data_IF_707534930145
#
_entry.id   IF_707534930145
#
_cell.length_a   1.000
_cell.length_b   1.000
_cell.length_c   1.000
_cell.angle_alpha   90.00
_cell.angle_beta   90.00
_cell.angle_gamma   90.00
#
_symmetry.space_group_name_H-M   'P 1'
#
loop_
_entity.id
_entity.type
_entity.pdbx_description
1 polymer ?
#
# COMPACT_ATOMS: atom_id res chain seq x y z
N UNK A 1 -21.64 6.70 -28.98
CA UNK A 1 -22.90 6.14 -28.34
C UNK A 1 -22.55 5.16 -27.39
N UNK A 2 -22.01 5.90 -25.57
CA UNK A 2 -22.03 5.46 -24.99
C UNK A 2 -22.93 4.10 -24.38
N UNK A 3 -22.88 2.71 -24.66
CA UNK A 3 -23.85 1.84 -23.82
C UNK A 3 -23.98 2.26 -22.24
N UNK A 4 -25.01 2.76 -22.15
CA UNK A 4 -26.58 2.89 -21.36
C UNK A 4 -25.37 2.48 -19.75
N UNK A 5 -24.54 2.38 -19.59
CA UNK A 5 -23.55 2.36 -18.65
C UNK A 5 -23.28 4.17 -17.67
N UNK A 6 -24.07 3.94 -16.66
CA UNK A 6 -24.01 5.16 -15.77
C UNK A 6 -22.83 5.19 -15.10
N UNK A 7 -21.75 5.98 -15.06
CA UNK A 7 -20.70 6.21 -14.37
C UNK A 7 -20.83 6.01 -13.14
N UNK A 8 -21.71 6.98 -12.77
CA UNK A 8 -22.03 7.48 -10.86
C UNK A 8 -22.34 6.13 -10.61
N UNK A 9 -23.20 5.51 -11.22
CA UNK A 9 -23.79 4.51 -10.59
C UNK A 9 -22.77 3.10 -10.09
N UNK A 10 -21.93 3.25 -11.22
CA UNK A 10 -20.62 2.17 -11.35
C UNK A 10 -19.79 2.44 -9.72
N UNK A 11 -19.28 3.85 -9.59
CA UNK A 11 -19.04 4.13 -8.53
C UNK A 11 -19.52 4.00 -7.30
N UNK A 12 -21.06 4.13 -7.00
CA UNK A 12 -21.78 3.83 -5.96
C UNK A 12 -22.10 2.58 -5.93
N UNK A 13 -21.43 1.75 -6.93
CA UNK A 13 -21.56 0.11 -6.55
C UNK A 13 -20.41 -0.10 -6.06
N UNK A 14 -19.32 0.65 -6.69
CA UNK A 14 -17.86 -0.03 -5.85
C UNK A 14 -17.75 0.44 -4.44
N UNK A 15 -18.33 1.32 -4.70
CA UNK A 15 -18.02 1.82 -2.81
C UNK A 15 -18.78 1.14 -1.52
N UNK A 16 -19.74 0.86 -2.40
CA UNK A 16 -21.18 -0.10 -1.38
C UNK A 16 -20.47 -1.43 -1.46
N UNK A 17 -19.40 -2.51 -2.50
CA UNK A 17 -18.85 -3.08 -2.08
C UNK A 17 -17.44 -3.14 -1.19
N UNK A 18 -16.71 -2.24 -1.50
CA UNK A 18 -16.08 -1.96 -0.20
C UNK A 18 -16.02 -1.62 1.16
N UNK A 19 -17.32 -0.85 1.71
CA UNK A 19 -17.87 -0.41 2.48
C UNK A 19 -18.63 -1.59 3.27
N UNK A 20 -19.74 -2.50 2.87
CA UNK A 20 -20.55 -3.52 3.11
C UNK A 20 -20.04 -4.88 2.75
N UNK A 21 -19.27 -5.34 2.46
CA UNK A 21 -18.79 -6.44 2.03
C UNK A 21 -16.76 -6.60 2.40
N UNK A 22 -16.49 -5.36 2.64
CA UNK A 22 -15.14 -5.61 3.13
C UNK A 22 -14.03 -5.81 1.83
N UNK A 23 -14.35 -5.71 0.77
CA UNK A 23 -13.43 -5.48 0.11
C UNK A 23 -12.39 -4.89 -0.25
N UNK A 24 -11.08 -4.93 -0.71
CA UNK A 24 -10.59 -4.31 -1.15
C UNK A 24 -10.30 -3.22 -2.39
N UNK A 25 -9.57 -1.71 -1.94
CA UNK A 25 -10.44 -1.14 -3.01
C UNK A 25 -9.58 -0.69 -4.35
N UNK A 26 -8.43 -1.54 -4.43
CA UNK A 26 -8.09 -1.58 -5.86
C UNK A 26 -8.59 -3.21 -6.41
N UNK A 27 -8.56 -4.02 -5.52
CA UNK A 27 -9.63 -5.17 -6.09
C UNK A 27 -11.00 -4.69 -6.60
N UNK A 28 -11.85 -4.44 -6.16
CA UNK A 28 -13.26 -3.93 -6.27
C UNK A 28 -13.15 -2.81 -7.61
N UNK A 29 -12.22 -1.69 -7.73
CA UNK A 29 -11.94 -0.98 -8.86
C UNK A 29 -11.61 -2.10 -10.35
N UNK A 30 -10.70 -2.62 -9.76
CA UNK A 30 -9.92 -3.22 -10.87
C UNK A 30 -11.12 -4.41 -11.71
N UNK A 31 -12.10 -4.81 -10.66
CA UNK A 31 -12.96 -5.80 -11.29
C UNK A 31 -14.22 -5.54 -11.76
N UNK A 32 -14.47 -4.27 -11.38
CA UNK A 32 -15.15 -3.34 -12.22
C UNK A 32 -14.98 -2.97 -13.08
N UNK A 33 -13.55 -2.39 -13.40
CA UNK A 33 -13.39 -1.93 -14.86
C UNK A 33 -12.89 -2.87 -15.61
N UNK A 34 -12.77 -4.34 -15.27
CA UNK A 34 -12.26 -5.45 -16.31
C UNK A 34 -13.44 -5.61 -17.10
N UNK A 35 -14.82 -5.86 -16.09
CA UNK A 35 -15.86 -5.73 -16.62
C UNK A 35 -16.34 -4.95 -17.94
N UNK A 36 -16.17 -3.61 -18.01
CA UNK A 36 -15.73 -2.63 -18.92
C UNK A 36 -15.12 -2.25 -19.30
N UNK A 37 -14.31 -2.58 -20.08
CA UNK A 37 -13.18 -2.17 -20.78
C UNK A 37 -13.52 -1.07 -22.19
N UNK A 38 -14.69 -1.41 -22.78
CA UNK A 38 -14.55 -0.64 -23.77
C UNK A 38 -15.18 0.56 -22.93
N UNK A 39 -15.16 1.18 -21.67
CA UNK A 39 -15.44 2.43 -21.19
C UNK A 39 -13.97 3.60 -21.70
N UNK A 40 -14.00 4.48 -22.31
CA UNK A 40 -13.24 5.17 -22.60
C UNK A 40 -12.26 5.70 -21.27
N UNK A 41 -10.90 5.78 -21.54
CA UNK A 41 -9.85 5.82 -20.86
C UNK A 41 -10.08 7.70 -19.59
N UNK A 42 -10.72 8.34 -20.34
CA UNK A 42 -11.36 9.03 -19.29
C UNK A 42 -12.31 8.93 -18.27
N UNK A 43 -13.11 8.00 -18.84
CA UNK A 43 -14.48 7.67 -18.04
C UNK A 43 -13.85 6.99 -17.11
N UNK A 44 -12.84 5.83 -17.37
CA UNK A 44 -11.97 4.96 -16.11
C UNK A 44 -11.31 5.86 -14.88
N UNK A 45 -10.86 7.22 -15.83
CA UNK A 45 -9.82 7.59 -14.53
C UNK A 45 -10.57 7.99 -13.85
N UNK A 46 -12.01 8.60 -14.10
CA UNK A 46 -12.75 9.24 -13.77
C UNK A 46 -13.11 8.37 -12.21
N UNK A 47 -13.60 7.42 -13.03
CA UNK A 47 -14.20 6.22 -11.47
C UNK A 47 -13.14 5.86 -10.96
N UNK A 48 -11.86 5.23 -10.93
CA UNK A 48 -10.69 5.68 -10.14
C UNK A 48 -10.62 6.38 -9.21
N UNK A 49 -10.61 7.64 -9.93
CA UNK A 49 -10.36 9.36 -9.36
C UNK A 49 -11.52 9.66 -8.24
N UNK A 50 -12.94 9.23 -8.56
CA UNK A 50 -13.43 9.02 -7.51
C UNK A 50 -13.75 8.33 -5.78
N UNK A 51 -13.72 6.74 -6.77
CA UNK A 51 -14.15 6.15 -5.82
C UNK A 51 -12.83 6.20 -4.59
N UNK A 52 -11.26 6.24 -5.31
CA UNK A 52 -10.14 6.58 -3.96
C UNK A 52 -9.78 7.72 -3.56
N UNK A 53 -10.51 8.69 -3.73
CA UNK A 53 -10.38 9.89 -3.48
C UNK A 53 -11.73 10.14 -2.71
N UNK A 54 -13.11 9.50 -2.63
CA UNK A 54 -13.91 9.02 -1.60
C UNK A 54 -13.05 8.48 -0.25
N UNK A 55 -12.96 7.62 -0.50
CA UNK A 55 -11.87 6.72 0.45
C UNK A 55 -10.91 7.22 1.01
N UNK A 56 -10.21 8.57 0.63
CA UNK A 56 -8.80 8.73 1.25
C UNK A 56 -9.59 10.14 2.01
N UNK A 57 -10.60 10.57 1.49
CA UNK A 57 -10.61 12.06 2.44
C UNK A 57 -12.07 11.76 3.47
N UNK A 58 -12.47 10.57 3.53
CA UNK A 58 -13.71 9.83 4.14
C UNK A 58 -14.24 10.67 5.11
N UNK A 59 -13.28 11.13 6.00
CA UNK A 59 -13.71 11.75 7.59
C UNK A 59 -13.50 13.33 6.62
N UNK A 60 -13.09 13.95 6.01
CA UNK A 60 -13.44 15.17 6.13
C UNK A 60 -14.57 15.33 5.20
N UNK A 61 -14.88 14.87 4.28
CA UNK A 61 -16.27 14.50 3.95
C UNK A 61 -17.16 13.92 4.49
N UNK A 62 -17.29 13.44 5.37
CA UNK A 62 -18.00 13.32 6.96
C UNK A 62 -17.88 14.38 7.57
N UNK A 63 -17.56 14.76 7.91
CA UNK A 63 -17.49 16.38 8.80
C UNK A 63 -18.16 17.15 7.93
N UNK A 64 -17.53 17.73 6.58
CA UNK A 64 -18.59 18.30 5.65
C UNK A 64 -19.62 18.39 5.85
N UNK A 65 -20.16 16.90 5.56
CA UNK A 65 -21.63 16.53 5.49
C UNK A 65 -22.57 17.19 6.71
N UNK A 66 -21.76 16.10 8.02
CA UNK A 66 -22.35 16.37 9.19
C UNK A 66 -22.82 18.02 9.44
N UNK A 67 -21.53 19.15 9.30
CA UNK A 67 -21.59 20.39 9.15
C UNK A 67 -22.89 20.77 8.81
N UNK A 68 -23.68 20.37 7.37
CA UNK A 68 -24.62 21.01 6.61
C UNK A 68 -25.50 20.46 6.55
N UNK A 69 -25.77 18.60 7.11
CA UNK A 69 -26.77 18.37 7.15
C UNK A 69 -27.48 18.01 8.72
N UNK A 70 -28.93 17.81 8.70
CA UNK A 70 -29.24 17.55 10.20
C UNK A 70 -29.55 15.94 10.52
N UNK A 71 -29.36 15.42 9.74
CA UNK A 71 -28.93 13.53 10.27
C UNK A 71 -27.34 13.67 9.71
N UNK A 72 -26.68 13.17 10.82
CA UNK A 72 -25.52 12.64 11.21
C UNK A 72 -25.50 11.53 9.28
N UNK A 73 -24.46 11.70 9.24
CA UNK A 73 -23.76 10.40 8.19
C UNK A 73 -24.03 9.19 9.13
N UNK A 74 -23.52 9.03 9.80
CA UNK A 74 -23.92 7.74 10.28
C UNK A 74 -25.04 6.77 10.31
N UNK A 75 -26.10 7.80 10.58
CA UNK A 75 -27.55 7.56 10.67
C UNK A 75 -28.36 7.00 9.46
N UNK A 76 -27.31 7.74 8.07
CA UNK A 76 -27.71 7.26 6.79
C UNK A 76 -27.86 6.26 6.41
N UNK A 77 -29.05 5.71 5.61
CA UNK A 77 -29.16 4.52 4.98
C UNK A 77 -27.51 4.78 4.10
N UNK A 78 -26.80 3.58 3.71
CA UNK A 78 -25.51 3.02 3.12
C UNK A 78 -25.27 3.91 1.64
N UNK A 79 -26.40 3.68 1.21
CA UNK A 79 -26.98 3.81 -0.36
C UNK A 79 -26.40 5.84 -0.08
N UNK A 80 -27.42 6.39 0.46
CA UNK A 80 -27.72 7.77 0.72
C UNK A 80 -26.29 8.34 1.15
N UNK A 81 -25.67 7.36 2.05
CA UNK A 81 -24.00 7.75 2.59
C UNK A 81 -22.95 8.05 1.22
N UNK A 82 -23.14 6.98 0.65
CA UNK A 82 -22.50 6.96 -0.54
C UNK A 82 -22.69 8.11 -1.51
N UNK A 83 -23.87 8.25 -2.08
CA UNK A 83 -24.44 9.18 -2.71
C UNK A 83 -23.43 10.58 -2.24
N UNK A 84 -24.12 11.06 -0.93
CA UNK A 84 -23.34 11.81 -0.78
C UNK A 84 -21.63 12.22 -0.59
N UNK A 85 -21.42 11.52 0.08
CA UNK A 85 -19.59 10.79 -0.15
C UNK A 85 -19.09 11.12 -1.36
N UNK A 86 -19.15 10.54 -2.00
CA UNK A 86 -19.05 10.34 -3.25
C UNK A 86 -19.38 11.94 -4.38
N UNK A 87 -20.54 12.63 -4.27
CA UNK A 87 -20.63 13.94 -4.55
C UNK A 87 -20.01 14.87 -3.69
N UNK A 88 -19.93 14.87 -2.46
CA UNK A 88 -19.09 15.80 -1.63
C UNK A 88 -17.83 15.66 -2.22
N UNK A 89 -17.08 14.82 -2.86
CA UNK A 89 -15.68 14.51 -3.05
C UNK A 89 -15.43 15.05 -4.53
N UNK A 90 -16.50 14.84 -5.47
CA UNK A 90 -16.61 15.75 -6.53
C UNK A 90 -16.45 17.08 -6.60
N UNK A 91 -17.48 17.66 -5.73
CA UNK A 91 -17.89 19.12 -5.57
C UNK A 91 -16.30 19.73 -4.73
N UNK A 92 -15.73 19.40 -4.00
CA UNK A 92 -14.71 19.45 -3.08
C UNK A 92 -13.51 19.52 -4.03
N UNK A 93 -13.15 18.40 -4.90
CA UNK A 93 -11.74 17.93 -5.14
C UNK A 93 -11.46 17.93 -6.62
N UNK A 94 -12.99 18.48 -7.62
CA UNK A 94 -12.84 18.48 -8.88
C UNK A 94 -13.67 19.31 -9.54
N UNK A 95 -12.58 20.34 -9.92
CA UNK A 95 -12.99 21.56 -10.51
C UNK A 95 -13.43 21.72 -12.03
N UNK A 96 -13.18 20.52 -12.74
CA UNK A 96 -13.38 20.09 -13.77
C UNK A 96 -15.41 19.77 -14.08
N UNK A 97 -15.48 19.64 -12.55
CA UNK A 97 -17.21 18.94 -12.97
C UNK A 97 -17.46 20.13 -12.47
N UNK A 98 -18.89 20.57 -12.86
CA UNK A 98 -19.69 21.76 -12.28
C UNK A 98 -20.45 21.37 -10.97
N UNK A 99 -20.68 21.81 -9.89
CA UNK A 99 -21.63 21.65 -8.63
C UNK A 99 -22.94 21.06 -9.00
N UNK A 100 -23.57 22.19 -10.13
CA UNK A 100 -24.72 21.98 -10.20
C UNK A 100 -24.62 20.19 -11.22
N UNK A 101 -24.17 20.00 -12.01
CA UNK A 101 -23.79 18.69 -12.42
C UNK A 101 -24.10 17.35 -11.06
N UNK A 102 -23.00 17.43 -10.25
CA UNK A 102 -22.89 16.82 -9.39
C UNK A 102 -23.93 16.51 -8.53
N UNK A 103 -24.81 17.77 -8.47
CA UNK A 103 -26.22 17.66 -7.61
C UNK A 103 -27.05 17.13 -7.87
N UNK A 104 -27.65 17.65 -9.70
CA UNK A 104 -28.09 16.78 -10.08
C UNK A 104 -28.15 15.51 -10.29
N UNK A 105 -27.26 14.78 -10.66
CA UNK A 105 -26.41 13.21 -10.75
C UNK A 105 -26.81 12.43 -9.48
N UNK A 106 -26.17 13.30 -8.37
CA UNK A 106 -26.46 12.80 -7.05
C UNK A 106 -28.18 12.44 -6.76
N UNK A 107 -29.33 13.30 -7.05
CA UNK A 107 -30.59 13.17 -6.68
C UNK A 107 -31.22 12.03 -7.67
N UNK A 108 -30.90 12.44 -9.32
CA UNK A 108 -30.87 11.67 -10.28
C UNK A 108 -30.76 9.83 -9.40
N UNK A 109 -29.45 9.26 -9.10
CA UNK A 109 -29.05 8.37 -8.68
C UNK A 109 -30.13 7.81 -7.52
N UNK A 110 -29.87 8.89 -6.21
CA UNK A 110 -30.88 8.68 -5.66
C UNK A 110 -32.38 7.85 -5.77
N UNK A 111 -32.62 8.35 -7.04
CA UNK A 111 -34.45 8.30 -7.08
C UNK A 111 -34.17 6.61 -7.92
N UNK A 112 -33.08 6.27 -8.66
CA UNK A 112 -33.08 5.10 -9.24
C UNK A 112 -32.58 4.58 -7.94
N UNK A 113 -32.18 4.50 -7.21
CA UNK A 113 -31.98 3.47 -6.14
C UNK A 113 -32.83 3.13 -5.56
N UNK A 114 -34.14 3.69 -5.51
CA UNK A 114 -35.38 3.58 -5.02
C UNK A 114 -35.89 4.12 -3.71
N UNK A 115 -34.71 5.36 -3.43
CA UNK A 115 -34.75 6.73 -2.80
C UNK A 115 -35.56 8.05 -2.77
N UNK A 116 -37.12 7.71 -3.44
CA UNK A 116 -37.56 9.53 -4.25
C UNK A 116 -38.07 10.03 -2.71
N UNK A 117 -38.19 9.34 -2.18
CA UNK A 117 -38.41 10.63 -0.11
C UNK A 117 -37.22 11.18 -0.06
N UNK A 118 -36.54 10.65 -0.19
CA UNK A 118 -35.12 11.30 0.25
C UNK A 118 -34.24 12.41 -0.74
N UNK A 119 -35.37 12.51 -2.34
CA UNK A 119 -34.49 13.24 -3.16
C UNK A 119 -34.44 14.97 -2.70
N UNK A 120 -35.50 15.53 -2.11
CA UNK A 120 -35.15 17.02 -1.45
C UNK A 120 -34.24 17.22 -0.48
N UNK A 121 -33.73 16.05 0.38
CA UNK A 121 -32.78 15.89 1.63
C UNK A 121 -31.60 16.17 0.72
N UNK A 122 -30.89 14.90 -0.15
CA UNK A 122 -29.72 14.85 -0.81
C UNK A 122 -29.51 16.64 -1.87
N UNK A 123 -30.83 16.85 -2.65
CA UNK A 123 -30.76 17.71 -3.14
C UNK A 123 -30.25 19.26 -1.98
N UNK A 124 -31.03 19.37 -1.00
CA UNK A 124 -30.72 20.44 0.10
C UNK A 124 -29.32 20.35 0.60
N UNK A 125 -28.69 19.28 0.87
CA UNK A 125 -27.66 18.88 1.87
C UNK A 125 -26.27 19.38 0.61
N UNK A 126 -26.22 18.80 -0.73
CA UNK A 126 -25.65 19.08 -1.72
C UNK A 126 -25.50 20.31 -2.37
N UNK A 127 -26.50 20.90 -2.40
CA UNK A 127 -26.71 22.32 -2.53
C UNK A 127 -25.93 23.25 -1.63
N UNK A 128 -26.31 23.28 -0.52
CA UNK A 128 -25.99 23.62 0.48
C UNK A 128 -24.12 23.64 0.82
N UNK A 129 -24.13 22.31 1.04
CA UNK A 129 -22.25 22.33 0.69
C UNK A 129 -21.84 23.40 -0.19
N UNK A 130 -22.15 23.06 -1.60
CA UNK A 130 -21.59 23.70 -2.80
C UNK A 130 -21.57 25.09 -2.60
N UNK A 131 -22.15 25.56 -1.85
CA UNK A 131 -22.53 27.19 -1.38
C UNK A 131 -21.85 27.87 -0.29
N UNK A 132 -21.59 26.65 0.26
CA UNK A 132 -20.62 27.29 1.67
C UNK A 132 -19.43 26.64 2.41
N UNK A 133 -18.86 25.38 1.59
CA UNK A 133 -18.26 24.54 2.19
C UNK A 133 -16.66 25.09 2.10
N UNK A 134 -16.45 26.35 1.42
CA UNK A 134 -15.19 27.52 1.68
C UNK A 134 -15.13 27.88 3.15
N UNK A 135 -16.35 27.98 3.52
CA UNK A 135 -16.40 29.10 4.57
C UNK A 135 -16.30 28.03 5.63
N UNK A 136 -16.47 26.87 5.53
CA UNK A 136 -16.02 25.83 6.28
C UNK A 136 -15.03 25.99 7.61
N UNK A 137 -15.23 25.89 8.81
CA UNK A 137 -13.85 25.95 9.90
C UNK A 137 -13.89 24.58 10.14
N UNK A 138 -12.23 24.21 10.53
CA UNK A 138 -11.93 22.84 10.71
C UNK A 138 -12.21 23.06 12.29
N UNK A 139 -12.01 21.67 13.24
CA UNK A 139 -11.73 21.99 14.66
C UNK A 139 -10.75 22.86 14.84
N UNK A 140 -10.72 23.85 15.97
CA UNK A 140 -9.15 24.19 16.56
C UNK A 140 -8.10 23.45 16.78
N UNK A 141 -6.99 23.80 16.66
CA UNK A 141 -5.94 23.01 16.72
C UNK A 141 -5.53 23.01 18.27
N UNK A 142 -6.06 24.33 18.61
CA UNK A 142 -5.30 24.86 20.51
C UNK A 142 -6.47 23.95 21.07
N UNK A 143 -7.48 23.69 20.61
CA UNK A 143 -8.33 22.95 21.44
C UNK A 143 -8.25 21.96 21.22
N UNK A 144 -8.06 21.19 20.19
CA UNK A 144 -7.97 19.54 20.19
C UNK A 144 -7.54 18.93 18.64
N UNK A 145 -6.20 19.07 19.00
CA UNK A 145 -5.05 18.63 17.73
C UNK A 145 -5.46 17.69 17.24
N UNK A 146 -5.78 16.38 18.01
CA UNK A 146 -6.04 15.12 17.48
C UNK A 146 -7.36 15.06 16.11
N UNK A 147 -8.07 16.01 16.90
CA UNK A 147 -9.78 15.79 16.11
C UNK A 147 -9.20 17.24 14.97
N UNK A 148 -8.29 18.01 14.71
CA UNK A 148 -8.33 19.19 14.09
C UNK A 148 -7.02 17.95 12.76
N UNK A 149 -6.17 17.38 13.16
CA UNK A 149 -5.63 16.53 12.28
C UNK A 149 -5.85 15.63 11.76
N UNK A 150 -6.96 14.74 12.60
CA UNK A 150 -8.06 14.04 12.25
C UNK A 150 -8.46 14.36 10.94
N UNK A 151 -9.71 15.31 11.23
CA UNK A 151 -10.60 16.12 10.03
C UNK A 151 -9.69 16.77 8.71
N UNK A 152 -8.21 17.50 8.81
CA UNK A 152 -7.67 17.94 7.89
C UNK A 152 -7.03 17.03 7.12
N UNK A 153 -6.61 15.94 7.69
CA UNK A 153 -5.74 14.93 7.01
C UNK A 153 -6.54 13.71 6.88
N UNK A 154 -7.87 13.42 6.85
CA UNK A 154 -8.99 12.33 7.13
C UNK A 154 -8.20 11.30 7.38
N UNK A 155 -7.55 11.18 8.96
CA UNK A 155 -7.22 10.27 9.39
C UNK A 155 -8.09 9.79 10.60
N UNK A 156 -8.21 8.80 11.60
CA UNK A 156 -8.71 8.21 12.65
C UNK A 156 -7.93 8.88 13.52
N UNK A 157 -8.80 9.12 14.74
CA UNK A 157 -7.79 10.14 15.64
C UNK A 157 -7.28 8.83 16.29
N UNK A 158 -8.24 7.75 16.68
CA UNK A 158 -6.93 6.34 17.11
C UNK A 158 -5.39 6.58 16.59
N UNK A 159 -5.58 6.45 15.13
CA UNK A 159 -4.08 6.58 14.67
C UNK A 159 -3.52 7.64 14.83
N UNK A 160 -4.05 9.09 14.92
CA UNK A 160 -3.62 9.97 15.14
C UNK A 160 -3.23 10.32 16.46
N UNK A 161 -3.84 9.72 17.05
CA UNK A 161 -3.48 9.99 18.35
C UNK A 161 -2.09 8.60 19.29
N UNK A 162 -1.92 7.81 18.52
CA UNK A 162 -0.70 6.47 18.63
C UNK A 162 0.52 7.53 17.92
N UNK A 163 0.47 7.87 16.74
CA UNK A 163 1.52 8.23 15.80
C UNK A 163 2.21 9.98 16.68
N UNK A 164 1.31 10.56 17.19
CA UNK A 164 1.50 11.36 18.43
C UNK A 164 2.59 11.69 18.88
N UNK A 165 2.17 10.04 19.87
CA UNK A 165 3.03 9.59 20.81
C UNK A 165 3.86 8.84 20.46
N UNK A 166 4.11 8.26 19.66
CA UNK A 166 4.84 7.47 18.96
C UNK A 166 6.18 8.24 17.96
N UNK A 167 5.65 9.36 17.51
CA UNK A 167 6.96 9.87 16.55
C UNK A 167 6.87 11.84 17.03
N UNK A 168 5.63 11.87 17.55
CA UNK A 168 5.92 13.48 18.16
C UNK A 168 5.03 14.29 16.62
N UNK A 169 4.61 15.36 17.19
CA UNK A 169 4.10 16.25 15.75
C UNK A 169 4.66 16.58 15.15
N UNK A 170 5.70 16.75 15.24
CA UNK A 170 6.00 17.24 13.11
C UNK A 170 6.54 16.27 12.95
N UNK A 171 7.03 15.21 13.11
CA UNK A 171 7.14 13.46 12.38
C UNK A 171 5.81 13.06 11.58
N UNK A 172 4.74 13.18 12.43
CA UNK A 172 3.65 13.50 12.74
C UNK A 172 2.51 13.46 11.37
N UNK A 173 2.52 14.99 11.80
CA UNK A 173 2.07 15.51 10.55
C UNK A 173 2.57 15.79 8.95
N UNK A 174 4.03 15.11 8.83
CA UNK A 174 4.53 15.08 7.84
C UNK A 174 3.74 13.42 7.48
N UNK A 175 4.24 12.74 7.86
CA UNK A 175 3.16 11.50 8.08
C UNK A 175 2.02 11.67 7.32
N UNK A 176 1.11 12.06 8.08
CA UNK A 176 -0.44 12.72 6.99
C UNK A 176 -0.34 13.47 6.31
N UNK A 177 0.51 14.27 6.01
CA UNK A 177 0.57 14.96 4.75
C UNK A 177 0.96 13.90 3.27
N UNK A 178 2.19 13.28 3.65
CA UNK A 178 2.70 12.57 2.77
C UNK A 178 1.43 11.66 2.49
N UNK A 179 0.37 11.39 2.90
CA UNK A 179 -0.06 10.39 2.92
C UNK A 179 -1.33 10.50 1.71
N UNK A 180 -1.39 12.18 1.40
CA UNK A 180 -2.25 12.83 0.65
C UNK A 180 -1.64 13.78 -0.50
N UNK A 181 -0.83 13.09 -0.56
CA UNK A 181 0.37 13.55 -1.85
C UNK A 181 0.21 12.19 -2.62
N UNK A 182 -0.14 12.56 -3.96
CA UNK A 182 0.29 11.67 -4.98
C UNK A 182 2.24 11.13 -5.40
N UNK A 183 2.07 10.12 -5.54
CA UNK A 183 3.55 9.73 -6.11
C UNK A 183 3.79 8.91 -7.16
N UNK A 184 4.52 9.00 -7.46
CA UNK A 184 4.68 8.15 -9.41
C UNK A 184 4.89 7.13 -8.33
N UNK A 185 4.90 6.37 -9.46
CA UNK A 185 5.29 4.54 -9.52
C UNK A 185 6.32 4.31 -9.27
N UNK A 186 7.21 3.51 -8.54
CA UNK A 186 8.70 3.17 -8.60
C UNK A 186 8.70 1.94 -9.31
N UNK A 187 9.73 1.61 -9.98
CA UNK A 187 9.74 0.78 -10.87
C UNK A 187 11.95 0.33 -10.16
N UNK A 188 11.74 -0.98 -10.03
CA UNK A 188 13.34 -1.84 -9.88
C UNK A 188 13.47 -2.05 -11.46
N UNK A 189 14.92 -1.57 -11.86
CA UNK A 189 15.73 -1.82 -13.21
C UNK A 189 16.36 -3.77 -12.59
N UNK A 190 16.41 -4.73 -13.73
CA UNK A 190 16.94 -5.66 -13.55
C UNK A 190 18.20 -5.69 -14.55
N UNK A 191 19.31 -4.89 -13.45
CA UNK A 191 20.60 -4.65 -14.28
C UNK A 191 21.87 -5.78 -14.27
N UNK A 192 21.41 -7.06 -13.54
CA UNK A 192 22.08 -7.83 -13.56
C UNK A 192 21.97 -8.54 -15.31
N UNK A 193 20.67 -8.44 -15.78
CA UNK A 193 20.72 -8.97 -16.97
C UNK A 193 20.55 -8.04 -18.27
N UNK A 194 19.98 -6.62 -18.11
CA UNK A 194 20.01 -5.79 -18.90
C UNK A 194 20.58 -4.59 -18.36
N UNK A 195 21.13 -3.61 -19.41
CA UNK A 195 22.03 -2.95 -19.49
C UNK A 195 20.90 -1.60 -18.79
N UNK A 196 21.35 -1.18 -17.74
CA UNK A 196 20.41 0.20 -17.30
C UNK A 196 19.41 1.32 -18.54
N UNK A 197 20.87 1.27 -19.33
CA UNK A 197 20.74 2.37 -20.41
C UNK A 197 19.48 2.10 -21.19
N UNK A 198 19.69 0.84 -21.62
CA UNK A 198 18.56 0.28 -22.78
C UNK A 198 17.20 0.34 -21.83
N UNK A 199 16.95 -0.51 -20.41
CA UNK A 199 15.77 -0.23 -20.13
C UNK A 199 15.29 1.54 -19.70
N UNK A 200 16.47 2.17 -19.23
CA UNK A 200 16.04 3.79 -19.98
C UNK A 200 15.38 4.22 -20.65
N UNK A 201 16.06 3.79 -22.02
CA UNK A 201 15.44 4.15 -23.55
C UNK A 201 14.65 3.59 -24.24
N UNK A 202 14.12 2.49 -23.51
CA UNK A 202 13.00 1.62 -23.68
C UNK A 202 11.81 2.92 -23.00
N UNK A 203 11.63 2.73 -22.25
CA UNK A 203 10.63 3.46 -21.34
C UNK A 203 10.86 5.07 -22.19
N UNK A 204 11.57 6.33 -22.59
CA UNK A 204 11.43 7.17 -22.71
C UNK A 204 10.76 7.24 -24.69
N UNK A 205 10.95 6.07 -25.16
CA UNK A 205 11.01 6.22 -26.48
C UNK A 205 9.27 4.99 -26.71
N UNK A 206 8.92 4.89 -25.19
CA UNK A 206 7.15 5.15 -25.33
C UNK A 206 6.27 6.14 -25.07
N UNK A 207 7.78 7.57 -24.33
CA UNK A 207 6.80 8.52 -24.02
C UNK A 207 6.65 8.68 -22.13
N UNK A 208 7.28 7.56 -21.75
CA UNK A 208 7.57 7.82 -20.29
C UNK A 208 8.02 8.71 -19.65
N UNK A 209 7.94 9.52 -18.49
CA UNK A 209 8.61 10.03 -17.90
C UNK A 209 9.23 9.25 -16.80
N UNK A 210 10.92 9.60 -16.51
CA UNK A 210 11.69 8.69 -15.86
C UNK A 210 12.58 9.58 -14.96
N UNK A 211 12.69 9.44 -13.54
CA UNK A 211 13.11 9.70 -12.89
C UNK A 211 13.81 8.84 -12.05
N UNK A 212 15.26 9.57 -11.61
CA UNK A 212 15.85 8.28 -10.90
C UNK A 212 14.92 8.36 -9.20
N UNK A 213 14.89 7.14 -8.95
CA UNK A 213 14.38 6.70 -7.66
C UNK A 213 15.39 7.23 -6.61
N UNK A 214 14.93 7.75 -5.30
CA UNK A 214 15.64 7.69 -4.08
C UNK A 214 16.81 6.65 -3.73
N UNK A 215 17.90 6.95 -3.43
CA UNK A 215 18.37 5.75 -1.99
C UNK A 215 19.23 4.53 -3.40
N UNK A 216 18.66 4.36 -4.60
CA UNK A 216 18.97 3.18 -5.42
C UNK A 216 19.21 3.60 -6.82
N UNK A 217 20.30 2.87 -7.34
CA UNK A 217 21.02 3.68 -8.85
C UNK A 217 20.41 3.23 -9.40
N UNK A 218 19.93 2.10 -9.42
CA UNK A 218 18.85 0.66 -10.38
C UNK A 218 17.76 0.80 -10.78
N UNK A 219 16.93 2.05 -9.87
CA UNK A 219 15.30 2.33 -9.43
C UNK A 219 15.08 3.46 -9.71
N UNK A 220 13.61 3.53 -10.58
CA UNK A 220 13.14 4.99 -11.28
C UNK A 220 12.06 5.09 -10.78
N UNK A 221 11.94 6.15 -10.64
CA UNK A 221 10.58 6.93 -10.77
C UNK A 221 9.92 6.76 -12.24
N UNK A 222 8.48 6.30 -12.27
CA UNK A 222 7.46 6.55 -13.95
C UNK A 222 6.87 6.96 -13.28
N UNK A 223 6.11 7.96 -15.06
CA UNK A 223 4.90 8.62 -14.37
C UNK A 223 4.67 8.98 -16.44
N UNK A 224 3.28 9.41 -16.59
CA UNK A 224 3.43 9.78 -18.03
C UNK A 224 2.79 8.64 -18.72
N UNK A 225 2.53 6.95 -18.46
CA UNK A 225 2.40 6.23 -19.10
C UNK A 225 0.72 5.87 -18.97
N UNK A 226 -0.17 5.33 -19.90
CA UNK A 226 -1.28 4.98 -20.18
C UNK A 226 -1.22 3.62 -19.27
N UNK A 227 -0.73 2.70 -19.38
CA UNK A 227 -0.67 1.49 -18.54
C UNK A 227 0.52 0.34 -18.61
N UNK A 228 0.65 -0.12 -16.89
CA UNK A 228 2.11 -0.42 -17.14
C UNK A 228 2.50 -1.46 -17.76
N UNK A 229 0.93 -2.78 -18.13
CA UNK A 229 1.63 -3.61 -18.39
C UNK A 229 1.26 -4.23 -20.20
N UNK A 230 1.54 -2.26 -20.81
CA UNK A 230 1.82 -2.16 -22.01
C UNK A 230 2.85 -1.77 -22.34
N UNK A 231 3.80 -1.44 -21.23
CA UNK A 231 5.24 -0.84 -21.07
C UNK A 231 5.87 -2.23 -21.90
N UNK A 232 7.15 -1.91 -23.03
CA UNK A 232 7.89 -3.14 -23.68
C UNK A 232 8.90 -3.45 -22.26
N UNK A 233 9.27 -2.51 -21.44
CA UNK A 233 10.42 -2.84 -20.23
C UNK A 233 9.52 -4.10 -19.71
N UNK A 234 8.25 -3.26 -18.91
CA UNK A 234 7.52 -4.25 -18.34
C UNK A 234 7.23 -5.63 -19.15
N UNK A 235 6.50 -5.78 -20.45
CA UNK A 235 6.08 -7.03 -21.26
C UNK A 235 7.50 -7.82 -21.20
N UNK A 236 8.77 -7.22 -21.68
CA UNK A 236 10.07 -8.19 -21.71
C UNK A 236 10.52 -8.32 -20.05
N UNK A 237 10.04 -8.52 -18.79
CA UNK A 237 10.58 -8.45 -17.93
C UNK A 237 11.94 -7.90 -17.17
N UNK A 238 12.20 -6.51 -17.90
CA UNK A 238 12.77 -5.68 -17.50
C UNK A 238 12.94 -4.22 -16.18
N UNK A 239 11.67 -4.59 -15.95
CA UNK A 239 11.46 -3.82 -14.78
C UNK A 239 10.41 -4.45 -13.99
N UNK A 240 10.24 -4.70 -12.38
CA UNK A 240 9.32 -4.94 -12.06
C UNK A 240 8.65 -3.46 -10.77
N UNK A 241 7.79 -3.81 -10.94
CA UNK A 241 7.12 -2.77 -9.85
C UNK A 241 7.66 -3.51 -8.48
N UNK A 242 8.10 -2.26 -8.01
CA UNK A 242 8.39 -2.50 -6.88
C UNK A 242 8.95 -1.03 -6.08
N UNK A 243 8.26 -0.74 -4.49
CA UNK A 243 8.81 0.21 -3.65
C UNK A 243 9.86 0.51 -3.40
N UNK A 244 10.89 1.40 -3.21
CA UNK A 244 12.01 1.31 -3.25
C UNK A 244 12.67 0.65 -1.58
N UNK A 245 11.16 0.86 -0.75
CA UNK A 245 11.41 1.10 1.00
C UNK A 245 11.38 -1.63 0.78
N UNK A 246 10.96 -1.62 0.04
CA UNK A 246 10.84 -3.09 -0.43
C UNK A 246 12.25 -3.59 -1.17
N UNK A 247 12.35 -2.68 -1.79
CA UNK A 247 13.83 -3.21 -2.56
C UNK A 247 15.16 -3.59 -1.74
N UNK A 248 15.04 -2.47 -0.14
CA UNK A 248 16.14 -2.86 0.77
C UNK A 248 16.19 -4.10 1.21
N UNK A 249 14.90 -4.94 1.47
CA UNK A 249 15.14 -6.19 1.85
C UNK A 249 16.40 -6.69 1.42
N UNK A 250 16.30 -6.77 -0.17
CA UNK A 250 17.22 -7.89 -1.06
C UNK A 250 18.62 -7.37 -0.58
N UNK A 251 18.46 -5.79 -1.08
CA UNK A 251 20.05 -5.14 -0.22
C UNK A 251 20.67 -5.50 0.96
N UNK A 252 19.72 -5.92 2.40
CA UNK A 252 19.93 -5.64 3.54
C UNK A 252 20.12 -7.45 3.93
N UNK A 253 19.74 -8.30 2.53
CA UNK A 253 19.64 -9.51 2.89
C UNK A 253 21.11 -9.60 2.40
N UNK A 254 21.50 -9.39 1.19
CA UNK A 254 22.92 -9.17 1.06
C UNK A 254 22.89 -11.07 0.47
N UNK A 255 22.14 -11.81 -0.54
CA UNK A 255 22.58 -13.00 -0.64
C UNK A 255 23.75 -13.09 -1.70
N UNK A 256 24.20 -14.48 -1.28
CA UNK A 256 25.33 -14.68 -1.94
C UNK A 256 25.16 -15.55 -3.11
N UNK A 257 25.92 -15.99 -4.12
CA UNK A 257 25.91 -17.07 -5.31
C UNK A 257 25.44 -18.17 -4.90
N UNK A 258 24.90 -19.00 -5.09
CA UNK A 258 25.12 -20.54 -4.57
C UNK A 258 24.32 -20.64 -3.12
N UNK A 259 23.39 -19.48 -2.72
CA UNK A 259 22.63 -19.73 -1.08
C UNK A 259 20.99 -19.80 -1.14
N UNK A 260 20.69 -20.67 -0.61
CA UNK A 260 19.37 -21.48 -0.80
C UNK A 260 18.50 -19.99 -0.19
N UNK A 261 17.49 -19.44 -0.35
CA UNK A 261 16.61 -18.54 0.27
C UNK A 261 15.70 -19.01 0.80
N UNK A 262 14.26 -18.61 1.55
CA UNK A 262 13.53 -19.28 1.70
C UNK A 262 12.62 -17.80 1.75
N UNK A 263 11.76 -17.24 0.81
CA UNK A 263 10.23 -15.78 1.24
C UNK A 263 9.42 -16.56 2.04
N UNK A 264 9.19 -16.20 3.00
CA UNK A 264 8.27 -17.34 4.02
C UNK A 264 6.51 -16.28 3.73
N UNK A 265 6.53 -15.16 2.68
CA UNK A 265 5.15 -15.03 2.39
C UNK A 265 5.45 -13.46 1.10
N UNK A 266 5.71 -14.40 0.05
CA UNK A 266 6.54 -14.03 -0.84
C UNK A 266 5.87 -13.63 -1.91
N UNK A 267 4.31 -13.40 -2.38
CA UNK A 267 3.32 -13.24 -3.22
C UNK A 267 3.20 -10.85 -3.07
N UNK A 268 3.16 -10.68 -4.32
CA UNK A 268 3.61 -11.06 -5.46
C UNK A 268 5.00 -11.55 -6.10
N UNK A 269 5.91 -11.95 -5.45
CA UNK A 269 7.22 -12.11 -5.52
C UNK A 269 8.47 -11.44 -6.00
N UNK A 270 8.05 -9.85 -5.63
CA UNK A 270 8.71 -8.85 -5.95
C UNK A 270 10.33 -8.57 -5.13
N UNK A 271 10.30 -9.43 -3.86
CA UNK A 271 11.23 -9.75 -2.91
C UNK A 271 12.31 -11.33 -3.44
N UNK A 272 11.30 -11.40 -3.65
CA UNK A 272 12.20 -13.62 -4.32
C UNK A 272 12.74 -13.12 -5.65
N UNK A 273 12.36 -11.88 -6.38
CA UNK A 273 12.72 -11.97 -7.59
C UNK A 273 13.95 -11.06 -7.40
N UNK A 274 13.97 -10.46 -6.84
CA UNK A 274 15.20 -9.49 -6.49
C UNK A 274 16.24 -10.14 -5.86
N UNK A 275 16.25 -10.51 -4.74
CA UNK A 275 17.02 -11.92 -3.94
C UNK A 275 17.88 -12.49 -5.57
N UNK A 276 17.35 -13.11 -6.23
CA UNK A 276 17.12 -13.84 -7.40
C UNK A 276 18.47 -13.44 -8.19
N UNK A 277 17.84 -12.03 -8.89
CA UNK A 277 18.59 -11.21 -9.26
C UNK A 277 20.24 -10.87 -8.76
N UNK A 278 20.37 -10.65 -7.89
CA UNK A 278 21.28 -10.85 -6.84
C UNK A 278 21.97 -11.46 -6.95
N UNK A 279 21.81 -12.74 -7.10
CA UNK A 279 22.16 -14.19 -6.68
C UNK A 279 22.67 -14.41 -8.16
N UNK A 280 22.06 -13.55 -9.77
CA UNK A 280 22.69 -13.83 -11.01
C UNK A 280 22.27 -15.06 -11.35
N UNK A 281 21.37 -15.37 -11.33
CA UNK A 281 20.87 -16.90 -11.64
C UNK A 281 21.50 -18.02 -10.74
N UNK A 282 22.39 -17.93 -9.96
CA UNK A 282 22.72 -19.01 -9.00
C UNK A 282 21.99 -18.89 -7.56
N UNK A 283 22.11 -20.41 -7.32
CA UNK A 283 21.24 -20.85 -6.25
C UNK A 283 20.10 -21.17 -6.45
N UNK A 284 18.96 -21.11 -5.17
CA UNK A 284 17.50 -20.93 -5.25
C UNK A 284 16.87 -20.20 -4.07
N UNK A 285 15.61 -19.48 -4.54
CA UNK A 285 14.91 -18.97 -4.04
C UNK A 285 13.35 -19.94 -3.92
N UNK A 286 13.00 -20.38 -2.10
CA UNK A 286 12.03 -20.96 -2.57
C UNK A 286 10.66 -19.92 -1.66
N UNK A 287 9.68 -19.38 -2.87
CA UNK A 287 9.04 -18.24 -2.75
C UNK A 287 8.07 -19.07 -2.00
N UNK A 288 7.15 -18.66 -1.00
CA UNK A 288 6.13 -19.49 -0.30
C UNK A 288 5.25 -18.45 0.13
N UNK A 289 3.38 -18.95 -0.55
CA UNK A 289 2.75 -18.30 0.15
C UNK A 289 1.00 -18.67 0.56
N UNK A 290 0.43 -18.10 0.97
CA UNK A 290 -0.38 -19.31 1.88
C UNK A 290 -1.79 -19.45 0.96
N UNK A 291 -1.97 -18.81 0.15
CA UNK A 291 -3.22 -19.75 -1.34
C UNK A 291 -2.37 -19.54 -2.63
N UNK A 292 -3.32 -20.86 -3.43
CA UNK A 292 -2.87 -20.68 -4.75
C UNK A 292 -3.01 -19.77 -5.69
N UNK A 293 -4.01 -18.82 -5.03
CA UNK A 293 -4.16 -17.31 -6.28
C UNK A 293 -2.75 -16.55 -6.14
N UNK A 294 -1.84 -16.33 -5.09
CA UNK A 294 -1.06 -16.00 -4.54
C UNK A 294 0.54 -16.33 -4.83
N UNK A 295 0.34 -17.69 -5.11
CA UNK A 295 1.40 -18.59 -5.90
C UNK A 295 1.16 -18.23 -7.09
N UNK A 296 -0.21 -18.07 -8.02
CA UNK A 296 0.02 -17.75 -9.25
C UNK A 296 0.74 -16.64 -9.31
N UNK A 297 0.45 -15.24 -9.07
CA UNK A 297 1.10 -14.16 -8.61
C UNK A 297 2.45 -14.08 -8.78
N UNK A 298 2.80 -14.98 -8.39
CA UNK A 298 4.89 -15.61 -8.23
C UNK A 298 5.20 -15.43 -9.48
N UNK A 299 4.44 -16.94 -9.59
CA UNK A 299 4.64 -17.51 -10.91
C UNK A 299 4.13 -16.93 -12.80
N UNK A 300 3.06 -16.26 -12.44
CA UNK A 300 2.96 -15.05 -12.89
C UNK A 300 4.97 -14.01 -13.86
N UNK A 301 4.59 -13.66 -12.10
CA UNK A 301 6.42 -12.65 -12.50
C UNK A 301 7.69 -13.56 -12.64
N UNK A 302 7.19 -14.88 -12.21
CA UNK A 302 8.44 -15.75 -12.73
C UNK A 302 8.56 -15.79 -14.37
N UNK A 303 7.62 -16.22 -14.61
CA UNK A 303 7.58 -16.38 -16.73
C UNK A 303 7.65 -15.05 -16.82
N UNK A 304 7.23 -13.94 -16.89
CA UNK A 304 7.49 -12.42 -17.09
C UNK A 304 8.50 -12.46 -17.20
N UNK A 305 9.37 -12.37 -16.29
CA UNK A 305 10.62 -12.11 -16.17
C UNK A 305 11.81 -13.30 -16.24
N UNK A 306 11.48 -13.80 -16.93
CA UNK A 306 12.17 -15.30 -17.18
C UNK A 306 13.18 -15.85 -16.62
N UNK A 307 12.95 -15.97 -14.47
CA UNK A 307 14.00 -15.84 -13.74
C UNK A 307 14.08 -17.78 -13.65
N UNK A 308 14.70 -18.13 -13.40
CA UNK A 308 15.37 -19.78 -13.56
C UNK A 308 15.56 -20.28 -12.26
N UNK A 309 15.62 -19.69 -10.86
CA UNK A 309 16.49 -20.20 -9.89
C UNK A 309 15.49 -19.46 -8.82
N UNK A 310 13.85 -19.44 -8.86
CA UNK A 310 12.73 -19.37 -8.02
C UNK A 310 11.84 -20.25 -8.36
N UNK A 311 11.31 -20.87 -7.22
CA UNK A 311 10.39 -21.62 -7.45
C UNK A 311 9.12 -21.35 -6.23
N UNK A 312 7.90 -21.65 -6.79
CA UNK A 312 7.05 -20.78 -6.02
C UNK A 312 5.81 -22.26 -5.35
N UNK A 313 5.51 -21.72 -4.04
CA UNK A 313 4.71 -22.96 -3.45
C UNK A 313 3.94 -22.64 -2.60
N UNK A 314 2.60 -23.19 -2.83
CA UNK A 314 1.95 -22.99 -1.31
C UNK A 314 2.03 -23.29 -0.21
N UNK A 315 2.14 -22.96 0.88
CA UNK A 315 2.27 -22.67 2.03
C UNK A 315 2.02 -22.04 3.19
N UNK A 316 1.75 -22.66 4.54
CA UNK A 316 1.05 -21.96 5.19
C UNK A 316 2.34 -21.05 5.93
N UNK A 317 2.87 -20.03 6.27
CA UNK A 317 3.96 -19.75 7.29
C UNK A 317 3.77 -19.94 8.78
N UNK A 318 2.75 -20.05 8.78
CA UNK A 318 2.16 -20.38 10.21
C UNK A 318 2.70 -21.78 10.94
N UNK A 319 2.84 -22.75 9.93
CA UNK A 319 2.91 -24.45 10.21
C UNK A 319 4.12 -24.30 9.79
N UNK A 320 5.20 -25.48 10.68
CA UNK A 320 6.59 -25.76 10.62
C UNK A 320 6.51 -26.58 9.82
N UNK A 321 7.43 -26.61 9.05
CA UNK A 321 8.11 -27.65 7.78
C UNK A 321 9.27 -28.50 8.02
N UNK A 322 9.10 -29.19 8.35
CA UNK A 322 10.49 -30.39 9.00
C UNK A 322 11.47 -30.23 7.94
N UNK A 323 10.83 -30.15 6.96
CA UNK A 323 11.92 -30.82 5.74
C UNK A 323 12.37 -29.19 5.30
N UNK A 324 12.66 -28.07 5.81
CA UNK A 324 13.07 -26.80 5.54
C UNK A 324 14.13 -26.74 6.77
N UNK A 325 14.21 -27.41 8.34
CA UNK A 325 14.61 -27.30 9.04
C UNK A 325 16.35 -27.07 8.94
N UNK A 326 16.99 -25.61 9.59
CA UNK A 326 18.22 -25.65 9.40
C UNK A 326 19.02 -25.31 8.12
N UNK A 327 18.62 -25.44 6.73
CA UNK A 327 18.75 -25.62 5.31
C UNK A 327 19.05 -23.97 4.57
N UNK A 328 18.20 -23.35 5.00
CA UNK A 328 18.16 -21.74 4.37
C UNK A 328 19.49 -21.40 5.07
N UNK A 329 20.16 -20.54 4.03
CA UNK A 329 21.33 -19.46 3.94
C UNK A 329 20.59 -18.04 4.55
N UNK A 330 19.61 -17.83 4.10
CA UNK A 330 18.52 -16.15 4.10
C UNK A 330 17.66 -16.59 4.14
N UNK A 331 16.29 -16.14 5.01
CA UNK A 331 15.14 -16.32 4.93
C UNK A 331 14.80 -14.75 5.43
N UNK A 332 13.84 -14.67 4.28
CA UNK A 332 12.69 -12.85 4.01
C UNK A 332 11.87 -13.57 4.98
N UNK A 333 11.61 -12.72 5.97
CA UNK A 333 9.89 -13.19 6.71
C UNK A 333 9.78 -11.35 6.77
N UNK A 334 9.04 -11.17 5.11
CA UNK A 334 7.85 -10.11 4.88
C UNK A 334 6.32 -10.07 5.11
N UNK A 335 6.20 -10.57 6.66
CA UNK A 335 5.33 -10.88 7.19
C UNK A 335 4.06 -10.08 6.65
N UNK A 336 2.56 -10.56 6.94
CA UNK A 336 1.24 -9.87 7.09
C UNK A 336 1.66 -9.03 8.25
N UNK A 337 1.13 -7.70 8.17
CA UNK A 337 1.10 -6.12 8.98
C UNK A 337 -0.25 -5.28 8.74
N UNK A 338 -0.48 -4.42 9.38
CA UNK A 338 -1.23 -3.55 9.36
C UNK A 338 -1.66 -3.02 8.28
N UNK A 339 -0.18 -2.78 7.59
CA UNK A 339 0.00 -1.90 6.25
C UNK A 339 -0.28 -0.43 6.32
N UNK A 340 0.09 0.13 7.72
CA UNK A 340 0.07 1.50 7.52
C UNK A 340 0.77 2.10 7.15
N UNK A 341 2.33 1.99 6.43
CA UNK A 341 3.13 2.68 5.57
C UNK A 341 3.11 3.23 4.63
N UNK A 342 1.76 1.85 4.14
CA UNK A 342 1.10 2.24 2.79
C UNK A 342 -0.19 2.79 2.93
N UNK A 343 -0.39 4.01 3.32
CA UNK A 343 -1.68 3.95 3.60
C UNK A 343 -2.32 5.32 2.42
N UNK A 344 -0.98 5.47 1.67
CA UNK A 344 -1.38 6.65 0.68
C UNK A 344 -1.70 5.93 -0.70
N UNK A 345 -1.38 4.81 -0.91
CA UNK A 345 -1.78 3.91 -1.70
C UNK A 345 -3.06 3.23 -1.70
N UNK A 346 -2.99 2.76 -0.40
CA UNK A 346 -4.46 1.90 -0.10
C UNK A 346 -5.09 2.58 1.65
N UNK A 347 -5.57 3.90 0.57
CA UNK A 347 -6.53 4.63 1.75
C UNK A 347 -7.62 3.84 2.75
N UNK A 348 -7.97 2.71 2.43
CA UNK A 348 -9.02 1.92 3.19
C UNK A 348 -8.75 0.92 4.31
N UNK A 349 -6.96 0.95 4.36
CA UNK A 349 -6.56 0.35 5.31
C UNK A 349 -6.80 0.87 6.95
N UNK A 350 -6.44 2.52 6.97
CA UNK A 350 -6.87 3.11 8.10
C UNK A 350 -8.55 2.56 8.78
N UNK A 351 -9.19 2.56 8.28
CA UNK A 351 -10.18 2.36 8.24
C UNK A 351 -10.74 0.69 8.92
N UNK A 352 -9.82 -0.26 8.69
CA UNK A 352 -10.47 -1.62 8.81
C UNK A 352 -9.75 -2.37 10.20
N UNK A 353 -8.33 -1.51 10.78
CA UNK A 353 -7.41 -2.12 11.79
C UNK A 353 -7.96 -1.36 13.09
N UNK A 354 -8.83 -2.42 14.04
CA UNK A 354 -8.91 -2.11 15.39
C UNK A 354 -8.11 -2.64 16.13
N UNK A 355 -7.96 -2.34 17.55
CA UNK A 355 -6.84 -2.68 18.79
C UNK A 355 -6.71 -4.22 18.69
N UNK A 356 -8.11 -5.09 18.65
CA UNK A 356 -7.93 -6.34 18.36
C UNK A 356 -7.35 -6.95 17.88
N UNK A 357 -7.27 -6.59 16.57
CA UNK A 357 -6.79 -6.78 15.12
C UNK A 357 -5.36 -6.71 15.05
N UNK A 358 -5.27 -5.55 15.52
CA UNK A 358 -4.09 -5.47 15.92
C UNK A 358 -2.92 -6.18 16.55
N UNK A 359 -3.85 -6.73 17.88
CA UNK A 359 -3.41 -7.93 18.61
C UNK A 359 -2.71 -9.35 17.62
N UNK A 360 -4.02 -9.47 16.94
CA UNK A 360 -3.92 -10.39 16.38
C UNK A 360 -3.15 -10.71 15.36
N UNK A 361 -2.80 -9.88 14.36
CA UNK A 361 -1.58 -9.32 13.52
C UNK A 361 -0.33 -9.78 14.44
N UNK A 362 0.24 -9.41 15.30
CA UNK A 362 1.61 -9.62 16.35
C UNK A 362 1.33 -11.01 16.68
N UNK A 363 0.48 -11.50 17.23
CA UNK A 363 0.57 -12.72 17.43
C UNK A 363 0.76 -13.84 16.26
N UNK A 364 0.11 -13.33 15.14
CA UNK A 364 0.64 -14.40 13.60
C UNK A 364 1.99 -14.21 13.38
N UNK A 365 2.37 -12.84 13.39
CA UNK A 365 3.98 -12.06 13.13
C UNK A 365 4.69 -13.50 13.80
N UNK A 366 4.39 -13.18 15.25
CA UNK A 366 5.33 -13.62 16.21
C UNK A 366 5.58 -15.26 15.90
N UNK A 367 4.18 -16.39 15.39
CA UNK A 367 4.23 -17.25 14.80
C UNK A 367 5.28 -17.68 13.47
N UNK A 368 4.93 -16.85 12.49
CA UNK A 368 5.82 -16.83 11.50
C UNK A 368 7.62 -16.48 12.23
N UNK A 369 7.31 -15.64 12.86
CA UNK A 369 8.74 -15.82 12.42
C UNK A 369 9.83 -17.13 13.51
N UNK A 370 8.98 -17.29 14.89
CA UNK A 370 9.16 -18.79 15.14
C UNK A 370 9.32 -19.60 14.21
N UNK A 371 8.33 -19.74 13.09
CA UNK A 371 9.14 -20.91 12.11
C UNK A 371 10.08 -20.40 11.30
N UNK A 372 10.49 -18.92 10.98
CA UNK A 372 11.36 -18.93 9.90
C UNK A 372 12.39 -18.80 10.92
N UNK A 373 12.88 -18.53 12.42
CA UNK A 373 13.97 -18.99 12.62
C UNK A 373 14.43 -20.35 12.51
N UNK A 374 13.44 -21.43 12.85
CA UNK A 374 13.93 -22.66 12.74
C UNK A 374 14.45 -23.02 11.55
N UNK A 375 14.63 -22.16 10.28
CA UNK A 375 14.51 -22.74 9.07
C UNK A 375 16.35 -22.18 8.52
N UNK A 376 16.39 -20.98 9.43
CA UNK A 376 17.91 -20.23 9.17
C UNK A 376 19.05 -21.58 9.39
N UNK A 377 20.00 -22.19 8.78
CA UNK A 377 21.27 -22.81 9.42
C UNK A 377 22.13 -21.59 10.24
N UNK A 378 22.74 -22.39 11.15
CA UNK A 378 24.45 -21.63 11.63
C UNK A 378 24.64 -20.75 11.19
N UNK A 379 24.76 -19.43 11.50
CA UNK A 379 25.47 -18.36 10.47
C UNK A 379 25.10 -17.87 9.53
N UNK A 380 23.81 -18.50 9.60
CA UNK A 380 22.73 -17.77 8.65
C UNK A 380 21.98 -16.35 9.02
N UNK A 381 21.09 -15.64 7.66
CA UNK A 381 20.67 -14.32 8.04
C UNK A 381 19.32 -15.00 8.20
N UNK A 382 18.29 -13.77 9.04
CA UNK A 382 16.95 -13.95 9.04
C UNK A 382 16.96 -11.82 8.66
N UNK A 383 16.09 -11.91 7.91
CA UNK A 383 15.57 -10.20 7.26
C UNK A 383 14.39 -10.35 7.62
N UNK A 384 13.69 -9.57 8.95
CA UNK A 384 12.44 -9.18 9.01
C UNK A 384 11.65 -8.77 8.42
N UNK A 385 10.96 -8.43 8.08
CA UNK A 385 9.82 -6.90 7.42
C UNK A 385 8.59 -6.44 7.61
N UNK A 386 8.09 -5.62 7.19
CA UNK A 386 6.89 -5.57 7.18
C UNK A 386 6.46 -3.79 6.74
N UNK A 387 5.35 -3.79 5.96
CA UNK A 387 4.97 -2.28 5.61
C UNK A 387 4.13 -1.59 6.48
N UNK A 388 4.38 -1.23 7.31
CA UNK A 388 3.74 -1.00 8.55
C UNK A 388 4.78 0.25 9.39
N UNK A 389 4.00 1.25 10.21
CA UNK A 389 4.77 2.14 11.46
C UNK A 389 4.72 1.85 12.76
N UNK A 390 3.85 0.73 13.03
CA UNK A 390 3.41 0.31 14.31
C UNK A 390 4.58 -0.17 14.62
N UNK A 391 4.83 0.49 15.95
CA UNK A 391 5.82 -0.02 16.81
C UNK A 391 5.96 -1.54 17.25
N UNK A 392 4.64 -1.99 17.52
CA UNK A 392 3.86 -3.16 18.13
C UNK A 392 4.24 -4.62 17.19
N UNK A 393 4.55 -3.92 16.23
CA UNK A 393 4.54 -4.87 14.79
C UNK A 393 5.55 -4.50 14.36
N UNK A 394 6.63 -4.12 14.33
CA UNK A 394 8.02 -3.60 14.31
C UNK A 394 8.86 -3.75 15.63
N UNK A 395 9.30 -2.48 16.44
CA UNK A 395 10.63 -2.75 17.61
C UNK A 395 10.43 -3.61 18.47
N UNK A 396 8.88 -3.92 18.98
CA UNK A 396 8.48 -4.76 19.91
C UNK A 396 8.61 -6.27 19.23
N UNK A 397 8.48 -6.61 18.10
CA UNK A 397 8.26 -7.67 17.69
C UNK A 397 10.03 -8.05 17.60
N UNK A 398 10.55 -7.00 16.84
CA UNK A 398 12.55 -7.36 16.98
C UNK A 398 12.86 -7.91 18.38
N UNK A 399 12.85 -6.97 19.31
CA UNK A 399 12.98 -6.98 20.30
C UNK A 399 12.41 -8.65 21.40
N UNK A 400 11.41 -8.95 20.93
CA UNK A 400 10.51 -10.29 21.38
C UNK A 400 11.51 -11.14 20.75
N UNK A 401 11.81 -11.06 19.57
CA UNK A 401 12.61 -12.42 18.64
C UNK A 401 13.81 -12.70 18.90
N UNK A 402 14.51 -11.50 19.38
CA UNK A 402 16.13 -11.46 20.13
C UNK A 402 15.51 -12.09 21.82
N UNK A 403 14.88 -12.24 22.18
CA UNK A 403 15.22 -12.42 23.52
C UNK A 403 14.25 -13.99 23.76
N UNK A 404 14.01 -14.43 22.34
CA UNK A 404 13.39 -15.71 22.28
C UNK A 404 14.15 -16.72 21.25
N UNK A 405 14.59 -16.13 20.41
CA UNK A 405 15.69 -17.15 19.92
C UNK A 405 17.17 -17.08 19.91
N UNK A 406 18.04 -17.98 19.33
CA UNK A 406 19.44 -17.63 19.32
C UNK A 406 20.00 -16.68 18.29
N UNK A 407 19.75 -15.53 17.99
CA UNK A 407 19.92 -14.73 17.48
C UNK A 407 20.43 -13.39 17.64
N UNK A 408 21.20 -12.64 17.14
CA UNK A 408 21.37 -11.33 17.65
C UNK A 408 21.37 -10.49 16.05
N UNK A 409 21.14 -9.05 16.08
CA UNK A 409 20.97 -8.18 15.43
C UNK A 409 22.43 -7.88 14.47
N UNK A 410 22.49 -7.73 13.27
CA UNK A 410 23.24 -7.11 12.42
C UNK A 410 23.44 -6.18 11.99
N UNK A 411 24.52 -5.11 12.19
CA UNK A 411 24.79 -4.08 11.04
C UNK A 411 24.32 -3.91 9.78
N UNK A 412 23.15 -2.87 9.27
CA UNK A 412 22.48 -2.75 8.38
C UNK A 412 23.48 -1.51 7.42
N UNK A 413 24.17 -0.68 7.96
CA UNK A 413 24.77 0.19 7.37
C UNK A 413 25.62 -0.21 6.16
N UNK A 414 26.13 -1.27 5.66
CA UNK A 414 26.92 -1.50 4.60
C UNK A 414 26.30 -1.90 3.50
N UNK A 415 25.03 -1.93 3.77
CA UNK A 415 24.26 -2.04 2.44
C UNK A 415 23.50 -1.19 2.31
N UNK A 416 23.15 0.28 2.63
CA UNK A 416 22.19 1.57 2.81
C UNK A 416 23.10 2.67 2.75
N UNK A 417 22.61 3.25 1.53
CA UNK A 417 23.50 4.50 1.07
C UNK A 417 23.51 5.35 2.79
N UNK A 418 24.72 6.10 2.76
CA UNK A 418 24.93 6.79 3.67
C UNK A 418 24.30 8.10 4.45
N UNK A 419 23.00 8.41 3.66
CA UNK A 419 21.95 9.23 3.88
C UNK A 419 20.64 8.68 4.95
N UNK A 420 21.01 7.32 4.46
CA UNK A 420 19.98 6.44 5.69
C UNK A 420 20.62 6.07 6.67
N UNK A 421 21.84 6.10 6.68
CA UNK A 421 22.78 5.97 8.40
C UNK A 421 22.47 6.54 9.81
N UNK A 422 22.34 5.41 10.67
CA UNK A 422 21.37 6.20 11.78
C UNK A 422 22.09 5.22 12.86
N UNK A 423 21.73 5.43 14.50
CA UNK A 423 22.31 4.67 15.61
C UNK A 423 21.48 3.39 15.27
N UNK A 424 19.97 3.42 14.85
CA UNK A 424 19.50 1.74 14.67
C UNK A 424 19.83 1.30 13.67
N UNK A 425 20.64 2.04 12.29
CA UNK A 425 21.32 1.26 11.29
C UNK A 425 22.27 0.36 11.47
N UNK A 426 22.98 1.49 12.18
CA UNK A 426 24.24 0.69 12.99
C UNK A 426 23.82 -0.56 13.86
N UNK A 427 22.86 -0.66 14.63
CA UNK A 427 22.75 -1.52 15.55
C UNK A 427 21.85 -2.94 14.41
N UNK A 428 21.31 -2.75 13.58
CA UNK A 428 20.64 -3.33 12.65
C UNK A 428 19.60 -3.57 12.57
N UNK A 429 18.58 -2.38 12.29
CA UNK A 429 17.39 -2.46 11.87
C UNK A 429 16.87 -0.92 11.52
N UNK A 430 16.30 -0.73 10.87
CA UNK A 430 15.60 0.85 10.31
C UNK A 430 14.07 0.99 9.70
N UNK A 431 14.01 2.26 10.72
CA UNK A 431 12.23 2.42 10.72
C UNK A 431 12.19 3.42 9.60
N UNK A 432 11.54 3.18 8.42
CA UNK A 432 11.36 4.25 6.90
C UNK A 432 10.14 4.90 7.84
N UNK A 433 9.69 6.07 7.50
CA UNK A 433 8.74 6.66 7.48
C UNK A 433 8.30 7.43 6.81
N UNK A 434 6.85 7.68 6.59
CA UNK A 434 6.73 8.77 4.87
C UNK A 434 6.82 9.91 4.82
N UNK A 435 6.48 10.54 4.23
CA UNK A 435 7.06 12.02 4.52
C UNK A 435 8.26 12.21 5.12
N UNK A 436 9.09 11.55 5.77
CA UNK A 436 10.24 12.00 6.76
C UNK A 436 11.65 11.34 5.66
N UNK A 437 11.18 10.19 5.10
CA UNK A 437 12.09 9.32 4.19
C UNK A 437 10.91 9.15 2.45
N UNK A 438 11.98 9.64 1.86
CA UNK A 438 11.60 9.21 0.32
C UNK A 438 10.42 8.28 -0.33
N UNK A 439 10.14 7.18 0.69
CA UNK A 439 9.66 6.12 0.39
C UNK A 439 8.34 6.20 1.35
N UNK A 440 7.82 4.51 1.46
CA UNK A 440 7.00 4.53 2.09
C UNK A 440 6.90 3.87 3.15
N UNK A 441 6.07 3.87 4.18
CA UNK A 441 6.52 3.39 5.52
C UNK A 441 7.03 1.80 5.73
N UNK A 442 8.07 1.60 5.93
CA UNK A 442 8.35 0.60 6.52
C UNK A 442 9.89 -0.35 7.02
N UNK A 443 10.08 -1.21 7.90
CA UNK A 443 10.44 -1.63 8.88
C UNK A 443 11.38 -2.85 8.44
N UNK A 444 12.51 -2.89 8.72
CA UNK A 444 13.72 -4.49 8.22
C UNK A 444 14.88 -4.12 9.03
N UNK A 445 14.98 -5.27 9.74
CA UNK A 445 15.47 -5.83 11.11
C UNK A 445 16.45 -7.02 10.12
N UNK A 446 17.77 -6.86 10.45
CA UNK A 446 18.89 -8.13 10.49
C UNK A 446 18.95 -9.01 11.21
N UNK A 447 18.59 -9.85 11.44
CA UNK A 447 19.66 -11.19 12.37
C UNK A 447 20.44 -12.33 11.84
N UNK A 448 21.41 -12.44 12.29
CA UNK A 448 22.07 -13.19 12.13
C UNK A 448 21.86 -14.42 13.68
N UNK A 449 21.87 -15.81 12.90
CA UNK A 449 21.58 -17.36 13.86
C UNK A 449 23.16 -17.08 14.22
N UNK A 450 23.38 -17.40 15.94
CA UNK A 450 24.41 -17.20 16.58
C UNK A 450 24.85 -18.82 16.43
#
# INVERSE_FOLDING_TARGET
>A
MTNGINTRELILQILLEIEEEGKHSHIAIRNALSKYQFLPRQERAFITRVCEGTLEYRILIDYIIDSYSKVSVDKMKPVIREILRSAVYQIRFMDSVPDSAVCNEAVKLAQRKGFYSLKPFVNGVLRTIAREWKNLKLPSREENPVRYLSVRYSMPETLVNRWLEDYGEEKTEKILTDFLTEKPITVRCRTHKYPQKEIYESLVDQGVEVKPAPYLPYAYEISNYNHILALDAFIQGKIQVQDVSSMLVAEIADPQKGDYVIDMCAAPGGKSLHVADKMGDYGTVDARDISQYKVDMIEENIHRTDCINVQAHVMDATVFDVDSELKADVVLADVPCSGYGVIGKKPEIKYRVTAQKQEEIVILQRTILDNAAEYVKPGGVLVFSTCTIAKEENEENMLWFMNNHPFKLESIDPYLPEELHSETTALGYLQLLPGVHKTDGFFIAKFRRK
#
